data_IF_016172000458
#
_entry.id   IF_016172000458
#
_cell.length_a   1.000
_cell.length_b   1.000
_cell.length_c   1.000
_cell.angle_alpha   90.00
_cell.angle_beta   90.00
_cell.angle_gamma   90.00
#
_symmetry.space_group_name_H-M   'P 1'
#
loop_
_entity.id
_entity.type
_entity.pdbx_description
1 polymer ?
#
# COMPACT_ATOMS: atom_id res chain seq x y z
N UNK A 1 34.24 44.66 40.95
CA UNK A 1 33.72 45.01 39.67
C UNK A 1 34.01 43.79 39.01
N UNK A 2 34.85 43.44 38.97
CA UNK A 2 35.55 42.23 37.98
C UNK A 2 34.35 40.93 38.62
N UNK A 3 34.33 40.92 39.61
CA UNK A 3 33.60 39.30 39.97
C UNK A 3 32.05 39.44 39.33
N UNK A 4 31.56 40.83 39.24
CA UNK A 4 30.10 40.87 38.71
C UNK A 4 30.61 40.56 36.92
N UNK A 5 31.29 40.90 36.73
CA UNK A 5 31.25 41.00 35.15
C UNK A 5 31.62 39.60 34.70
N UNK A 6 33.07 38.66 35.34
CA UNK A 6 32.65 37.32 35.16
C UNK A 6 31.53 36.38 35.22
N UNK A 7 30.84 37.15 36.13
CA UNK A 7 29.14 36.45 36.74
C UNK A 7 28.10 36.19 35.07
N UNK A 8 28.66 38.12 34.74
CA UNK A 8 27.74 37.65 33.60
C UNK A 8 28.09 37.43 32.77
N UNK A 9 29.39 37.34 32.38
CA UNK A 9 30.21 36.27 30.91
C UNK A 9 29.80 34.97 30.78
N UNK A 10 30.04 34.26 32.10
CA UNK A 10 29.86 32.76 32.26
C UNK A 10 27.80 32.75 32.51
N UNK A 11 27.44 33.41 32.59
CA UNK A 11 26.10 33.51 32.03
C UNK A 11 25.50 33.63 30.19
N UNK A 12 26.32 34.31 30.04
CA UNK A 12 25.89 34.38 28.47
C UNK A 12 26.81 33.48 27.80
N UNK A 13 28.12 32.63 28.49
CA UNK A 13 28.49 31.23 27.91
C UNK A 13 27.82 30.56 27.73
N UNK A 14 26.82 30.38 28.99
CA UNK A 14 25.84 29.38 29.23
C UNK A 14 24.56 29.28 28.37
N UNK A 15 24.53 31.00 27.81
CA UNK A 15 22.98 30.54 26.83
C UNK A 15 23.77 30.72 25.85
N UNK A 16 24.68 30.70 24.97
CA UNK A 16 25.54 30.70 23.55
C UNK A 16 25.53 28.50 23.75
N UNK A 17 25.83 28.35 24.95
CA UNK A 17 26.47 26.57 24.71
C UNK A 17 24.36 25.76 25.19
N UNK A 18 23.44 26.53 25.44
CA UNK A 18 21.93 26.20 25.34
C UNK A 18 21.31 26.51 24.03
N UNK A 19 21.79 27.44 22.90
CA UNK A 19 21.09 27.76 21.94
C UNK A 19 21.83 26.79 21.09
N UNK A 20 23.46 26.60 20.91
CA UNK A 20 23.98 25.61 20.47
C UNK A 20 23.42 24.19 20.33
N UNK A 21 23.38 23.79 21.82
CA UNK A 21 22.74 22.17 21.62
C UNK A 21 21.12 22.27 20.93
N UNK A 22 20.28 23.40 21.56
CA UNK A 22 19.11 23.34 21.27
C UNK A 22 19.00 23.22 19.40
N UNK A 23 20.13 23.96 19.13
CA UNK A 23 20.42 23.90 17.30
C UNK A 23 20.55 23.10 16.62
N UNK A 24 21.46 22.01 17.64
CA UNK A 24 22.40 20.70 16.52
C UNK A 24 21.47 19.61 17.04
N UNK A 25 20.09 19.94 18.03
CA UNK A 25 18.87 18.74 18.00
C UNK A 25 17.91 19.10 17.51
N UNK A 26 17.67 20.69 16.96
CA UNK A 26 16.59 20.82 15.86
C UNK A 26 16.15 19.97 14.95
N UNK A 27 17.20 18.91 14.07
CA UNK A 27 16.73 17.83 13.51
C UNK A 27 16.70 16.82 14.20
N UNK A 28 16.66 16.17 15.07
CA UNK A 28 16.32 14.99 15.91
C UNK A 28 14.22 15.25 16.09
N UNK A 29 13.82 16.40 15.96
CA UNK A 29 12.41 16.29 16.11
C UNK A 29 11.49 16.42 15.00
N UNK A 30 12.56 16.58 13.48
CA UNK A 30 11.95 17.08 12.17
C UNK A 30 11.49 15.09 11.37
N UNK A 31 11.48 14.33 12.40
CA UNK A 31 11.32 12.90 11.88
C UNK A 31 9.91 12.54 12.61
N UNK A 32 8.85 13.08 11.93
CA UNK A 32 6.99 12.78 11.82
C UNK A 32 6.58 14.06 12.67
N UNK A 33 6.26 14.60 12.81
CA UNK A 33 5.02 15.74 13.68
C UNK A 33 4.26 14.77 14.19
N UNK A 34 4.45 14.58 15.65
CA UNK A 34 3.34 14.40 16.51
C UNK A 34 2.66 14.99 17.10
N UNK A 35 1.28 15.54 17.17
CA UNK A 35 0.42 16.52 18.32
C UNK A 35 0.72 16.03 19.66
N UNK A 36 1.49 17.28 20.16
CA UNK A 36 1.03 17.23 21.63
C UNK A 36 2.55 16.95 22.58
N UNK A 37 3.71 16.42 21.69
CA UNK A 37 4.64 16.59 22.19
C UNK A 37 5.43 18.31 22.42
N UNK A 38 4.96 19.10 22.01
CA UNK A 38 4.99 20.68 22.20
C UNK A 38 3.42 20.87 22.50
N UNK A 39 3.81 21.71 23.48
CA UNK A 39 2.58 22.22 24.48
C UNK A 39 1.45 21.14 25.18
N UNK A 40 2.26 20.24 26.07
CA UNK A 40 1.65 19.81 26.38
C UNK A 40 0.08 19.84 26.78
N UNK A 41 -1.23 18.78 26.88
CA UNK A 41 -2.40 19.53 27.20
C UNK A 41 -2.64 19.69 28.85
N UNK A 42 -1.70 18.92 29.98
CA UNK A 42 -1.51 18.56 30.70
C UNK A 42 -0.35 20.05 31.93
N UNK A 43 -0.14 20.71 30.73
CA UNK A 43 1.22 21.60 31.19
C UNK A 43 0.38 23.38 30.93
N UNK A 44 -0.10 24.37 31.96
CA UNK A 44 -0.67 25.30 31.64
C UNK A 44 -0.32 26.38 30.54
N UNK A 45 1.46 26.18 30.67
CA UNK A 45 2.35 27.04 30.17
C UNK A 45 3.81 26.00 29.14
N UNK A 46 3.95 26.49 27.53
CA UNK A 46 5.08 25.81 27.60
C UNK A 46 6.29 25.60 28.08
N UNK A 47 7.05 24.20 27.94
CA UNK A 47 8.25 24.15 28.91
C UNK A 47 9.62 25.05 28.15
N UNK A 48 10.10 25.95 29.04
CA UNK A 48 11.26 26.76 28.31
C UNK A 48 12.03 26.53 27.22
N UNK A 49 12.51 25.31 27.36
CA UNK A 49 13.12 24.45 26.35
C UNK A 49 12.91 24.21 24.96
N UNK A 50 10.74 23.80 25.18
CA UNK A 50 10.25 24.16 23.93
C UNK A 50 10.60 25.55 23.17
N UNK A 51 10.27 26.29 23.80
CA UNK A 51 10.28 28.04 23.47
C UNK A 51 11.58 28.19 22.59
N UNK A 52 13.00 27.59 23.35
CA UNK A 52 14.15 27.79 22.39
C UNK A 52 14.64 27.34 21.69
N UNK A 53 13.53 25.70 21.51
CA UNK A 53 13.52 24.90 20.30
C UNK A 53 13.24 25.72 18.69
N UNK A 54 11.74 26.34 19.45
CA UNK A 54 10.78 26.62 18.44
C UNK A 54 11.67 28.12 17.64
N UNK A 55 12.81 28.59 18.94
CA UNK A 55 13.51 29.94 18.22
C UNK A 55 14.90 29.19 17.30
N UNK A 56 15.06 28.69 17.39
CA UNK A 56 16.26 27.88 16.83
C UNK A 56 16.37 27.08 15.52
N UNK A 57 17.34 28.46 14.83
CA UNK A 57 17.51 27.77 13.51
C UNK A 57 18.49 26.38 13.12
N UNK A 58 17.81 25.86 11.97
CA UNK A 58 18.94 24.64 11.99
C UNK A 58 19.84 25.04 11.20
N UNK A 59 21.10 24.70 12.19
CA UNK A 59 22.75 24.38 11.60
C UNK A 59 23.22 24.27 9.96
N UNK A 60 22.40 24.97 9.44
CA UNK A 60 23.10 25.10 7.84
C UNK A 60 24.77 24.57 7.47
N UNK A 61 25.09 23.48 7.29
CA UNK A 61 26.50 23.49 6.53
C UNK A 61 26.32 24.45 5.62
N UNK A 62 27.50 25.64 5.66
CA UNK A 62 27.85 26.90 4.63
C UNK A 62 28.50 25.80 3.66
N UNK A 63 27.54 25.03 2.44
CA UNK A 63 28.12 25.02 1.07
C UNK A 63 29.33 25.43 0.61
N UNK A 64 30.37 24.41 0.87
CA UNK A 64 31.68 25.14 -0.25
C UNK A 64 31.25 26.30 -1.28
N UNK A 65 32.53 27.22 -0.75
CA UNK A 65 31.74 28.72 -2.55
C UNK A 65 32.52 27.92 -3.39
N UNK A 66 31.71 26.86 -3.87
CA UNK A 66 32.84 26.57 -5.28
C UNK A 66 33.18 28.03 -6.29
N UNK A 67 34.54 28.07 -6.09
CA UNK A 67 34.90 29.22 -6.91
C UNK A 67 34.24 28.84 -8.20
N UNK A 68 33.30 29.59 -8.85
CA UNK A 68 33.39 29.68 -9.84
C UNK A 68 34.52 30.48 -10.96
N UNK A 69 35.16 29.00 -11.05
CA UNK A 69 36.03 29.04 -12.24
C UNK A 69 35.51 30.38 -13.60
N UNK A 70 36.07 31.23 -13.86
CA UNK A 70 35.77 32.10 -14.97
C UNK A 70 35.03 31.79 -15.97
N UNK A 71 33.68 31.58 -16.60
CA UNK A 71 33.62 30.99 -17.51
C UNK A 71 34.12 31.67 -18.85
N UNK A 72 34.76 30.55 -19.01
CA UNK A 72 35.52 30.75 -20.47
C UNK A 72 34.56 31.29 -21.50
N UNK A 73 34.63 32.15 -22.35
CA UNK A 73 33.80 32.70 -23.29
C UNK A 73 33.35 31.93 -24.10
N UNK A 74 32.27 31.62 -24.42
CA UNK A 74 31.12 30.45 -24.83
C UNK A 74 31.44 30.81 -26.70
N UNK A 75 32.44 31.42 -26.63
CA UNK A 75 32.81 31.87 -28.50
C UNK A 75 33.85 30.67 -28.83
N UNK A 76 34.63 30.09 -27.71
CA UNK A 76 35.43 29.33 -28.50
C UNK A 76 35.48 27.99 -28.23
N UNK A 77 34.50 27.82 -28.85
CA UNK A 77 33.67 25.89 -28.71
C UNK A 77 34.64 25.01 -28.85
N UNK A 78 35.78 24.87 -29.03
CA UNK A 78 36.73 24.10 -28.90
C UNK A 78 37.49 24.11 -27.44
N UNK A 79 37.53 25.55 -27.00
CA UNK A 79 37.98 25.26 -25.80
C UNK A 79 37.13 25.20 -24.79
N UNK A 80 35.79 24.90 -25.28
CA UNK A 80 34.22 24.47 -24.20
C UNK A 80 34.77 23.01 -24.03
N UNK A 81 34.97 22.00 -25.22
CA UNK A 81 35.14 20.44 -25.04
C UNK A 81 36.40 20.18 -24.34
N UNK A 82 38.08 20.67 -24.41
CA UNK A 82 38.58 20.83 -23.73
C UNK A 82 38.41 21.23 -21.88
N UNK A 83 37.72 22.22 -21.58
CA UNK A 83 37.29 22.47 -19.87
C UNK A 83 36.31 21.65 -19.97
N UNK A 84 35.64 20.79 -20.44
CA UNK A 84 34.43 20.28 -19.74
C UNK A 84 35.06 17.90 -20.38
N UNK A 85 35.61 18.41 -21.31
CA UNK A 85 36.23 16.38 -21.42
C UNK A 85 36.43 15.45 -20.37
N UNK A 86 36.46 14.56 -20.08
CA UNK A 86 37.13 14.14 -19.09
C UNK A 86 38.58 13.67 -19.21
N UNK A 87 39.29 13.35 -18.13
CA UNK A 87 40.70 13.75 -18.32
C UNK A 87 40.87 12.92 -19.44
N UNK A 88 41.82 13.49 -20.70
CA UNK A 88 42.83 12.73 -21.43
C UNK A 88 43.81 11.90 -20.66
N UNK A 89 42.69 10.48 -20.49
CA UNK A 89 43.48 8.95 -20.60
C UNK A 89 44.67 9.27 -21.26
N UNK A 90 45.85 9.50 -19.82
CA UNK A 90 47.22 9.21 -20.47
C UNK A 90 46.82 7.34 -21.35
N UNK A 91 47.67 7.19 -22.74
CA UNK A 91 47.67 6.27 -23.42
C UNK A 91 48.52 5.46 -22.33
N UNK A 92 46.91 4.40 -22.15
CA UNK A 92 47.86 3.17 -21.18
C UNK A 92 48.19 2.49 -22.16
N UNK A 93 49.77 1.65 -21.48
CA UNK A 93 50.10 0.89 -22.84
C UNK A 93 49.04 -0.04 -23.21
N UNK A 94 49.60 -0.79 -24.29
CA UNK A 94 48.30 -1.53 -25.21
C UNK A 94 47.88 -2.71 -24.03
N UNK A 95 46.62 -2.95 -23.54
CA UNK A 95 46.16 -3.36 -22.58
C UNK A 95 45.43 -4.25 -23.83
N UNK A 96 45.78 -5.31 -23.94
CA UNK A 96 45.09 -6.66 -24.60
C UNK A 96 43.74 -6.79 -23.88
N UNK A 97 42.90 -5.91 -24.32
CA UNK A 97 41.55 -5.55 -23.40
C UNK A 97 40.77 -7.39 -24.28
N UNK A 98 40.45 -7.68 -23.05
CA UNK A 98 39.96 -9.22 -22.94
C UNK A 98 38.57 -8.87 -23.26
N UNK A 99 37.86 -9.51 -24.25
CA UNK A 99 36.21 -9.04 -24.36
C UNK A 99 35.78 -9.43 -23.07
N UNK A 100 34.84 -8.40 -22.78
CA UNK A 100 34.16 -8.46 -21.33
C UNK A 100 33.27 -9.82 -21.60
N UNK A 101 33.42 -10.52 -20.40
CA UNK A 101 33.10 -11.55 -20.54
C UNK A 101 31.11 -11.01 -19.79
N UNK A 102 30.15 -11.15 -20.29
CA UNK A 102 28.74 -11.40 -20.35
C UNK A 102 28.00 -10.81 -21.39
N UNK A 103 26.92 -10.49 -21.72
CA UNK A 103 25.96 -9.79 -22.41
C UNK A 103 25.58 -8.75 -22.95
N UNK A 104 27.29 -8.12 -22.76
CA UNK A 104 27.35 -7.03 -23.14
C UNK A 104 27.93 -6.39 -24.21
N UNK A 105 27.36 -5.32 -24.77
CA UNK A 105 27.05 -4.77 -26.54
C UNK A 105 28.85 -3.82 -26.53
N UNK A 106 28.95 -4.55 -28.09
CA UNK A 106 30.44 -4.26 -28.55
C UNK A 106 30.30 -2.93 -28.64
N UNK A 107 31.80 -2.80 -28.21
CA UNK A 107 32.34 -0.90 -27.84
C UNK A 107 31.78 -0.10 -29.05
N UNK A 108 31.81 -0.61 -30.10
CA UNK A 108 31.55 0.29 -31.31
C UNK A 108 29.70 0.59 -31.36
N UNK A 109 28.75 -0.26 -30.79
CA UNK A 109 27.69 0.15 -30.63
C UNK A 109 27.57 1.15 -29.72
N UNK A 110 28.06 0.78 -28.62
CA UNK A 110 27.70 1.48 -27.37
C UNK A 110 28.45 3.20 -27.72
N UNK A 111 29.60 3.12 -28.53
CA UNK A 111 30.13 4.71 -29.11
C UNK A 111 29.46 5.54 -29.56
N UNK A 112 28.70 3.88 -30.53
CA UNK A 112 27.27 5.17 -31.70
C UNK A 112 26.12 5.44 -31.30
N UNK A 113 25.91 4.81 -30.23
CA UNK A 113 24.97 4.72 -29.42
C UNK A 113 24.74 6.24 -28.33
N UNK A 114 25.86 6.39 -27.69
CA UNK A 114 26.09 7.83 -27.38
C UNK A 114 26.81 8.76 -27.70
N UNK A 115 26.67 8.82 -28.99
CA UNK A 115 27.23 9.87 -29.71
C UNK A 115 26.31 10.18 -31.12
N UNK A 116 25.33 9.51 -30.56
CA UNK A 116 24.00 9.37 -32.01
C UNK A 116 23.57 11.02 -31.73
N UNK A 117 23.57 11.69 -32.81
CA UNK A 117 23.03 13.14 -32.95
C UNK A 117 21.71 13.29 -32.54
N UNK A 118 21.29 13.85 -31.36
CA UNK A 118 19.77 13.84 -31.40
C UNK A 118 19.01 14.40 -32.55
N UNK A 119 18.11 13.55 -33.04
CA UNK A 119 17.57 14.00 -33.94
C UNK A 119 15.61 14.73 -33.35
N UNK A 120 16.27 15.92 -33.02
CA UNK A 120 15.17 16.72 -32.36
C UNK A 120 13.97 16.82 -33.77
N UNK A 121 13.35 15.79 -33.27
CA UNK A 121 12.11 15.71 -34.00
C UNK A 121 10.94 17.38 -33.37
N UNK A 122 11.50 18.12 -34.76
CA UNK A 122 10.56 19.84 -34.50
C UNK A 122 9.49 18.87 -34.79
N UNK A 123 8.76 18.87 -33.29
CA UNK A 123 7.23 18.63 -33.67
C UNK A 123 6.69 20.03 -34.05
N UNK A 124 6.40 20.25 -34.83
CA UNK A 124 5.31 21.08 -35.60
C UNK A 124 4.32 21.36 -34.63
N UNK A 125 4.10 22.36 -33.73
CA UNK A 125 3.61 22.73 -32.79
C UNK A 125 2.06 21.97 -32.67
N UNK A 126 2.16 20.71 -32.32
CA UNK A 126 1.08 19.79 -32.32
C UNK A 126 0.05 20.56 -31.44
N UNK A 127 -0.98 20.96 -31.86
CA UNK A 127 -2.12 21.90 -30.96
C UNK A 127 -1.92 21.33 -29.63
N UNK A 128 -2.11 22.01 -28.51
CA UNK A 128 -1.68 22.15 -27.10
C UNK A 128 -2.82 21.11 -26.51
N UNK A 129 -4.28 20.77 -27.27
CA UNK A 129 -4.99 20.33 -26.95
C UNK A 129 -5.08 18.64 -27.00
N UNK A 130 -4.36 18.16 -27.80
CA UNK A 130 -4.10 16.56 -28.19
C UNK A 130 -4.07 15.81 -26.66
N UNK A 131 -3.50 16.27 -26.02
CA UNK A 131 -3.41 15.62 -24.59
C UNK A 131 -4.54 15.62 -23.75
N UNK A 132 -5.58 16.37 -24.04
CA UNK A 132 -6.60 16.56 -23.44
C UNK A 132 -7.48 16.06 -24.48
N UNK A 133 -7.46 15.39 -25.54
CA UNK A 133 -8.15 14.76 -26.65
C UNK A 133 -8.08 13.48 -26.34
N UNK A 134 -6.53 13.02 -26.29
CA UNK A 134 -5.87 11.31 -25.64
C UNK A 134 -6.90 11.09 -24.63
N UNK A 135 -6.84 11.96 -23.36
CA UNK A 135 -7.12 11.19 -22.21
C UNK A 135 -8.49 11.55 -21.87
N UNK A 136 -9.10 12.50 -23.12
CA UNK A 136 -10.94 12.22 -23.23
C UNK A 136 -11.06 10.69 -23.95
N UNK A 137 -10.56 10.68 -24.88
CA UNK A 137 -10.46 9.38 -25.46
C UNK A 137 -10.61 8.36 -24.85
N UNK A 138 -9.30 8.15 -24.05
CA UNK A 138 -9.19 6.88 -23.26
C UNK A 138 -10.29 6.41 -22.24
N UNK A 139 -10.70 7.93 -21.34
CA UNK A 139 -11.95 7.86 -20.94
C UNK A 139 -13.18 7.32 -21.20
N UNK A 140 -13.62 7.67 -22.48
CA UNK A 140 -14.58 6.98 -23.32
C UNK A 140 -14.26 5.69 -23.28
N UNK A 141 -13.07 4.72 -24.02
CA UNK A 141 -13.26 3.55 -23.91
C UNK A 141 -13.19 2.95 -22.80
N UNK A 142 -12.32 3.27 -21.81
CA UNK A 142 -12.53 3.38 -20.49
C UNK A 142 -13.87 2.89 -19.95
N UNK A 143 -14.99 4.28 -20.05
CA UNK A 143 -16.49 3.82 -19.91
C UNK A 143 -17.08 3.08 -20.74
N UNK A 144 -16.76 2.85 -22.24
CA UNK A 144 -17.69 1.37 -23.07
C UNK A 144 -17.29 0.49 -22.28
N UNK A 145 -16.24 0.56 -21.92
CA UNK A 145 -15.45 -1.20 -21.04
C UNK A 145 -16.03 -1.49 -19.81
N UNK A 146 -17.15 -0.51 -19.18
CA UNK A 146 -17.40 -0.74 -17.51
C UNK A 146 -18.14 -1.59 -17.69
N UNK A 147 -18.99 -2.66 -16.86
CA UNK A 147 -20.01 -3.01 -17.54
C UNK A 147 -21.23 -2.95 -15.63
N UNK A 148 -20.17 -1.69 -15.44
CA UNK A 148 -21.25 -1.09 -14.18
C UNK A 148 -20.68 0.08 -13.79
N UNK A 149 -21.90 1.47 -13.90
CA UNK A 149 -21.52 2.11 -13.72
C UNK A 149 -21.56 2.75 -12.23
N UNK A 150 -21.93 1.97 -11.26
CA UNK A 150 -22.01 2.38 -9.79
C UNK A 150 -20.62 2.56 -9.31
N UNK A 151 -20.00 3.21 -8.50
CA UNK A 151 -19.23 3.62 -7.65
C UNK A 151 -18.89 2.20 -6.52
N UNK A 152 -17.85 1.60 -7.01
CA UNK A 152 -17.35 0.72 -5.92
C UNK A 152 -17.55 0.74 -4.34
N UNK A 153 -18.36 1.02 -3.45
CA UNK A 153 -18.96 1.38 -2.59
C UNK A 153 -17.89 0.42 -1.11
N UNK A 154 -17.21 0.33 -0.30
CA UNK A 154 -16.73 -0.33 0.69
C UNK A 154 -18.54 -1.62 1.34
N UNK A 155 -17.93 -2.26 1.81
CA UNK A 155 -18.83 -3.09 2.33
C UNK A 155 -19.71 -2.69 3.35
N UNK A 156 -18.77 -1.50 4.06
CA UNK A 156 -19.81 -0.87 5.37
C UNK A 156 -20.32 0.07 5.26
N UNK A 157 -20.67 0.62 3.96
CA UNK A 157 -21.20 1.88 3.42
C UNK A 157 -21.74 1.91 2.71
N UNK A 158 -22.63 0.36 1.88
CA UNK A 158 -23.47 0.13 0.85
C UNK A 158 -24.95 0.16 1.65
N UNK A 159 -25.36 0.00 2.58
CA UNK A 159 -26.52 -0.13 3.51
C UNK A 159 -27.28 0.54 4.82
N UNK A 160 -25.90 1.48 5.06
CA UNK A 160 -26.06 2.47 6.36
C UNK A 160 -27.15 3.41 5.84
N UNK A 161 -27.75 3.97 4.67
CA UNK A 161 -28.86 4.59 3.94
C UNK A 161 -29.76 4.12 2.95
N UNK A 162 -29.82 3.21 2.66
CA UNK A 162 -30.50 2.05 2.50
C UNK A 162 -31.90 1.71 2.62
N UNK A 163 -32.89 1.63 2.96
CA UNK A 163 -34.45 1.05 3.45
C UNK A 163 -34.22 -0.56 2.83
N UNK A 164 -33.69 -1.18 3.63
CA UNK A 164 -33.90 -3.08 3.25
C UNK A 164 -35.92 -2.79 2.29
N UNK A 165 -35.64 -3.19 1.24
CA UNK A 165 -36.56 -3.35 0.48
C UNK A 165 -36.95 -5.23 0.46
N UNK A 166 -37.47 -5.43 1.38
CA UNK A 166 -37.57 -7.17 0.88
C UNK A 166 -38.24 -7.29 -0.35
N UNK A 167 -37.54 -8.18 -1.24
CA UNK A 167 -38.12 -8.69 -2.54
C UNK A 167 -39.22 -9.28 -2.53
N UNK A 168 -40.21 -8.89 -3.11
CA UNK A 168 -41.86 -9.24 -2.85
C UNK A 168 -41.69 -10.71 -3.02
N UNK A 169 -40.80 -11.40 -3.60
CA UNK A 169 -41.23 -13.16 -3.65
C UNK A 169 -40.53 -13.98 -2.17
N UNK A 170 -40.68 -12.87 -0.81
CA UNK A 170 -40.20 -13.71 0.32
C UNK A 170 -42.03 -13.39 0.74
N UNK A 171 -42.86 -13.14 0.11
CA UNK A 171 -44.19 -13.57 0.58
C UNK A 171 -44.78 -14.63 -0.01
N UNK A 172 -44.05 -16.05 1.24
CA UNK A 172 -44.43 -17.08 0.87
C UNK A 172 -45.49 -16.97 1.72
N UNK A 173 -46.99 -18.17 1.69
CA UNK A 173 -48.46 -18.58 2.88
C UNK A 173 -47.38 -18.77 4.01
N UNK A 174 -45.82 -19.06 3.46
CA UNK A 174 -45.45 -19.55 5.86
C UNK A 174 -44.60 -18.08 5.96
N UNK A 175 -44.79 -17.65 7.01
CA UNK A 175 -44.37 -16.86 8.01
C UNK A 175 -42.67 -17.54 8.06
N UNK A 176 -41.68 -16.29 8.25
CA UNK A 176 -40.17 -16.62 8.86
C UNK A 176 -40.49 -17.32 10.23
N UNK A 177 -40.54 -18.84 9.97
CA UNK A 177 -40.21 -19.30 11.40
C UNK A 177 -38.71 -19.11 11.76
N UNK A 178 -39.20 -18.40 13.12
CA UNK A 178 -37.83 -18.46 14.07
C UNK A 178 -36.73 -19.72 14.07
N UNK A 179 -35.80 -19.44 13.82
CA UNK A 179 -35.16 -20.41 13.45
C UNK A 179 -34.36 -21.37 14.90
N UNK A 180 -34.79 -20.65 16.23
CA UNK A 180 -34.42 -20.94 17.12
C UNK A 180 -35.16 -21.92 17.94
N UNK A 181 -36.41 -22.22 17.55
CA UNK A 181 -37.38 -23.39 18.42
C UNK A 181 -37.64 -24.95 17.56
N UNK A 182 -37.12 -24.62 16.66
CA UNK A 182 -37.40 -25.74 15.77
C UNK A 182 -36.57 -27.12 15.67
N UNK A 183 -34.95 -27.01 16.12
CA UNK A 183 -34.00 -27.56 15.78
C UNK A 183 -34.20 -29.38 17.14
N UNK A 184 -34.71 -28.52 18.07
CA UNK A 184 -34.75 -29.55 19.75
C UNK A 184 -36.69 -29.91 20.03
N UNK A 185 -37.65 -29.08 19.60
CA UNK A 185 -38.47 -29.45 19.91
C UNK A 185 -39.02 -31.02 19.90
N UNK A 186 -38.53 -31.37 20.96
CA UNK A 186 -39.11 -33.00 20.80
C UNK A 186 -40.27 -33.31 20.86
N UNK A 187 -41.19 -33.30 19.98
CA UNK A 187 -43.44 -33.32 20.43
C UNK A 187 -43.51 -35.12 20.52
N UNK A 188 -43.69 -34.93 22.18
CA UNK A 188 -43.45 -36.37 22.54
C UNK A 188 -45.27 -37.00 22.14
N UNK A 189 -46.28 -35.95 22.09
CA UNK A 189 -47.25 -36.62 21.23
C UNK A 189 -47.43 -37.37 19.99
N UNK A 190 -46.17 -36.82 19.40
CA UNK A 190 -46.20 -37.61 17.88
C UNK A 190 -46.11 -39.31 18.03
N UNK A 191 -45.27 -39.89 19.55
CA UNK A 191 -44.43 -40.95 19.64
C UNK A 191 -45.20 -42.13 20.17
N UNK A 192 -46.40 -41.54 20.89
CA UNK A 192 -46.98 -41.69 22.27
C UNK A 192 -48.54 -41.72 20.96
N UNK A 193 -49.21 -42.95 20.47
CA UNK A 193 -50.28 -42.79 19.71
C UNK A 193 -50.94 -43.91 20.36
N UNK A 194 -52.23 -43.87 21.25
CA UNK A 194 -53.04 -44.65 21.35
C UNK A 194 -53.83 -45.83 20.89
N UNK A 195 -52.71 -45.39 19.50
CA UNK A 195 -53.82 -46.37 18.57
C UNK A 195 -52.72 -47.57 18.48
N UNK A 196 -53.24 -48.83 18.97
CA UNK A 196 -52.20 -49.84 18.36
C UNK A 196 -52.00 -50.11 16.91
N UNK A 197 -50.70 -50.74 16.48
CA UNK A 197 -50.12 -50.66 15.15
C UNK A 197 -51.37 -51.75 14.01
N UNK A 198 -51.43 -50.86 13.04
CA UNK A 198 -51.91 -51.71 12.25
C UNK A 198 -50.80 -52.24 11.27
N UNK A 199 -51.34 -53.87 11.47
CA UNK A 199 -50.37 -54.90 10.33
C UNK A 199 -51.11 -54.67 9.09
N UNK A 200 -50.26 -53.55 7.87
CA UNK A 200 -50.85 -53.45 7.01
C UNK A 200 -50.26 -54.73 6.03
N UNK A 201 -49.53 -55.32 6.21
CA UNK A 201 -49.26 -56.75 5.80
C UNK A 201 -49.22 -57.83 6.40
N UNK A 202 -50.09 -59.09 6.03
CA UNK A 202 -50.10 -60.53 6.64
C UNK A 202 -49.32 -60.80 7.04
N UNK A 203 -48.84 -61.42 8.25
CA UNK A 203 -47.97 -62.10 8.81
C UNK A 203 -47.28 -63.13 7.50
N UNK A 204 -46.02 -62.87 7.14
CA UNK A 204 -45.43 -63.96 6.07
C UNK A 204 -44.56 -65.33 7.13
N UNK A 205 -44.72 -66.41 7.16
CA UNK A 205 -44.17 -67.56 7.49
C UNK A 205 -42.96 -67.94 6.66
N UNK A 206 -41.83 -66.87 7.33
CA UNK A 206 -40.40 -67.10 6.95
C UNK A 206 -39.70 -68.62 7.11
N UNK A 207 -40.43 -69.12 7.77
CA UNK A 207 -39.39 -71.17 7.89
C UNK A 207 -40.69 -71.58 8.27
N UNK A 208 -41.97 -71.83 6.96
CA UNK A 208 -42.63 -72.47 6.59
C UNK A 208 -42.13 -73.56 5.81
N UNK A 209 -40.92 -73.65 4.82
CA UNK A 209 -40.26 -74.64 4.08
C UNK A 209 -38.93 -74.99 5.05
N UNK A 210 -38.40 -74.32 5.97
CA UNK A 210 -37.55 -75.08 7.20
C UNK A 210 -38.02 -76.56 7.77
N UNK A 211 -37.41 -77.23 7.32
CA UNK A 211 -37.81 -78.50 8.39
C UNK A 211 -38.23 -79.56 7.50
N UNK A 212 -39.11 -79.15 6.49
CA UNK A 212 -39.52 -80.16 5.51
C UNK A 212 -38.66 -80.88 4.09
N UNK A 213 -37.72 -79.88 4.05
CA UNK A 213 -36.79 -80.17 2.81
C UNK A 213 -35.44 -80.73 3.22
N UNK A 214 -35.12 -81.10 4.98
CA UNK A 214 -33.97 -81.60 5.24
C UNK A 214 -33.85 -82.57 6.57
N UNK A 215 -35.31 -83.34 7.08
CA UNK A 215 -35.40 -83.81 7.94
C UNK A 215 -36.68 -84.79 7.55
N UNK A 216 -36.21 -86.44 7.66
CA UNK A 216 -37.03 -87.50 7.21
C UNK A 216 -38.11 -87.51 8.24
N UNK A 217 -38.03 -87.10 9.42
CA UNK A 217 -38.08 -87.25 11.44
C UNK A 217 -39.28 -86.40 11.79
N UNK A 218 -40.46 -86.39 10.66
CA UNK A 218 -41.73 -85.44 10.52
C UNK A 218 -42.47 -86.10 9.66
N UNK A 219 -42.89 -86.95 9.19
CA UNK A 219 -43.70 -87.50 8.70
C UNK A 219 -45.26 -88.24 9.80
N UNK A 220 -46.42 -87.20 10.33
CA UNK A 220 -47.48 -87.30 11.07
C UNK A 220 -48.33 -87.81 9.99
N UNK A 221 -48.98 -88.67 9.87
CA UNK A 221 -49.63 -89.29 9.12
C UNK A 221 -51.21 -88.10 9.42
#
# INVERSE_FOLDING_TARGET
MKEREEKKANLEREEKKRDYQARKMHYLLSTKQIPGIYNSPFRKEPDPWELQLQKAKPLTHRRPKVKQKDSTSLNDWLACTSARSFPRSEILPPINRKQCQGPFRDITEVLEQRYKPLEPTLWVAEPTDELKLAREELRREEWLRNVNDNMFLPFSSYHKNEKYIPSMHLSSKYCPISHKEQFRSENPKKWICDKDFQTILPSFELFSKYGKLYSKAGQIV
#
